data_IF_162279956965
#
_entry.id   IF_162279956965
#
_cell.length_a   1.000
_cell.length_b   1.000
_cell.length_c   1.000
_cell.angle_alpha   90.00
_cell.angle_beta   90.00
_cell.angle_gamma   90.00
#
_symmetry.space_group_name_H-M   'P 1'
#
loop_
_entity.id
_entity.type
_entity.pdbx_description
1 polymer ?
#
# COMPACT_ATOMS: atom_id res chain seq x y z
N UNK A 1 -11.81 6.71 15.74
CA UNK A 1 -12.73 6.34 13.98
C UNK A 1 -13.59 4.99 14.31
N UNK A 2 -14.74 5.24 14.84
CA UNK A 2 -16.05 4.44 14.40
C UNK A 2 -15.99 3.70 13.12
N UNK A 3 -15.20 2.73 13.07
CA UNK A 3 -15.27 1.35 12.18
C UNK A 3 -16.44 1.22 11.73
N UNK A 4 -17.41 1.70 11.16
CA UNK A 4 -18.78 0.93 11.02
C UNK A 4 -18.34 -0.75 10.40
N UNK A 5 -18.66 -1.41 11.26
CA UNK A 5 -18.73 -3.22 10.82
C UNK A 5 -18.91 -3.54 9.79
N UNK A 6 -17.94 -3.64 8.72
CA UNK A 6 -18.41 -4.59 7.44
C UNK A 6 -19.30 -5.88 7.58
N UNK A 7 -20.65 -6.53 7.41
CA UNK A 7 -20.71 -7.52 7.52
C UNK A 7 -21.62 -8.01 6.06
N UNK A 8 -21.69 -8.82 5.93
CA UNK A 8 -21.75 -10.24 4.42
C UNK A 8 -22.98 -10.84 5.64
N UNK A 9 -24.32 -11.05 5.10
CA UNK A 9 -25.28 -11.59 5.48
C UNK A 9 -25.30 -12.05 7.16
N UNK A 10 -24.72 -10.61 7.96
CA UNK A 10 -24.70 -11.21 9.61
C UNK A 10 -22.84 -11.77 9.94
N UNK A 11 -22.13 -11.90 8.62
CA UNK A 11 -20.76 -12.36 8.86
C UNK A 11 -19.73 -10.89 8.86
N UNK A 12 -19.14 -10.84 10.30
CA UNK A 12 -18.21 -10.07 10.34
C UNK A 12 -16.85 -10.01 9.28
N UNK A 13 -16.60 -8.99 8.49
CA UNK A 13 -15.71 -8.88 7.51
C UNK A 13 -14.91 -8.35 7.40
N UNK A 14 -14.97 -7.17 8.44
CA UNK A 14 -14.26 -5.95 8.67
C UNK A 14 -12.62 -6.51 9.13
N UNK A 15 -12.50 -7.57 9.80
CA UNK A 15 -11.14 -8.20 10.17
C UNK A 15 -10.02 -8.72 8.96
N UNK A 16 -10.72 -8.89 7.86
CA UNK A 16 -9.88 -9.18 6.02
C UNK A 16 -9.55 -8.28 5.96
N UNK A 17 -8.06 -8.37 6.27
CA UNK A 17 -6.65 -7.55 5.79
C UNK A 17 -6.08 -7.45 4.85
N UNK A 18 -5.42 -6.97 3.98
CA UNK A 18 -4.14 -7.18 3.14
C UNK A 18 -3.24 -7.05 3.80
N UNK A 19 -2.46 -8.26 3.48
CA UNK A 19 -1.43 -8.45 4.36
C UNK A 19 0.37 -7.60 3.56
N UNK A 20 0.08 -7.11 2.71
CA UNK A 20 0.98 -6.38 2.30
C UNK A 20 1.32 -4.55 2.66
N UNK A 21 -0.24 -4.57 3.19
CA UNK A 21 0.01 -2.96 3.42
C UNK A 21 0.93 -2.84 4.52
N UNK A 22 1.36 -3.45 5.67
CA UNK A 22 2.25 -3.58 6.55
C UNK A 22 3.41 -3.44 6.40
N UNK A 23 4.09 -3.98 4.90
CA UNK A 23 4.89 -4.50 4.19
C UNK A 23 5.50 -3.11 3.47
N UNK A 24 4.53 -2.50 2.17
CA UNK A 24 4.78 -1.62 1.78
C UNK A 24 4.76 -0.35 2.54
N UNK A 25 3.66 -0.02 4.18
CA UNK A 25 4.19 0.77 5.02
C UNK A 25 5.65 1.06 5.65
N UNK A 26 6.15 -0.78 5.84
CA UNK A 26 7.53 -0.13 6.03
C UNK A 26 8.74 -0.14 4.99
N UNK A 27 8.95 -0.29 4.05
CA UNK A 27 9.83 0.01 2.82
C UNK A 27 9.39 1.23 2.07
N UNK A 28 8.57 1.84 2.33
CA UNK A 28 8.16 3.33 1.40
C UNK A 28 9.18 3.94 1.48
N UNK A 29 9.57 4.50 3.07
CA UNK A 29 10.38 4.94 3.73
C UNK A 29 11.49 5.39 3.13
N UNK A 30 12.57 3.70 3.08
CA UNK A 30 13.52 3.46 2.94
C UNK A 30 13.53 3.71 1.33
N UNK A 31 13.05 3.57 0.75
CA UNK A 31 12.87 3.74 -1.34
C UNK A 31 13.05 5.53 -1.47
N UNK A 32 12.03 5.93 -0.61
CA UNK A 32 12.35 7.43 -0.88
C UNK A 32 13.57 8.30 -0.44
N UNK A 33 13.85 7.87 0.83
CA UNK A 33 15.52 7.86 1.08
C UNK A 33 16.35 7.79 -0.06
N UNK A 34 16.35 6.21 -0.49
CA UNK A 34 17.69 5.79 -1.27
C UNK A 34 17.61 6.67 -2.49
N UNK A 35 16.20 7.01 -3.31
CA UNK A 35 16.18 7.10 -4.36
C UNK A 35 15.57 8.61 -4.84
N UNK A 36 14.86 9.04 -4.07
CA UNK A 36 13.92 10.10 -4.31
C UNK A 36 14.12 11.53 -3.06
N UNK A 37 15.18 11.27 -2.96
CA UNK A 37 15.74 12.19 -1.40
C UNK A 37 15.56 13.93 -1.97
N UNK A 38 15.76 13.72 -3.46
CA UNK A 38 15.70 14.85 -3.83
C UNK A 38 14.26 16.10 -4.18
N UNK A 39 13.40 15.29 -4.08
CA UNK A 39 11.77 15.08 -3.93
C UNK A 39 11.27 15.87 -2.71
N UNK A 40 10.89 16.82 -2.81
CA UNK A 40 9.39 17.32 -1.51
C UNK A 40 8.12 16.90 -1.97
N UNK A 41 7.93 15.56 -0.92
CA UNK A 41 6.48 14.91 -1.26
C UNK A 41 5.76 15.50 -0.03
N UNK A 42 4.55 15.16 -0.59
CA UNK A 42 3.44 16.02 0.37
C UNK A 42 3.09 14.88 0.99
N UNK A 43 2.01 15.33 2.08
CA UNK A 43 1.08 14.03 2.83
C UNK A 43 0.22 13.46 1.68
N UNK A 44 -0.24 13.32 0.69
CA UNK A 44 -1.51 13.16 0.08
C UNK A 44 -0.17 12.34 -1.50
N UNK A 45 0.67 13.00 -1.61
CA UNK A 45 1.73 12.16 -2.33
C UNK A 45 1.88 10.54 -1.65
N UNK A 46 2.56 10.88 -0.14
CA UNK A 46 2.58 9.41 0.21
C UNK A 46 1.39 8.57 0.29
N UNK A 47 0.40 9.39 0.55
CA UNK A 47 -0.95 8.13 0.37
C UNK A 47 -1.57 7.78 -0.63
N UNK A 48 -1.06 8.50 -2.15
CA UNK A 48 -1.41 8.17 -3.53
C UNK A 48 -0.30 6.95 -3.76
N UNK A 49 1.12 6.87 -3.18
CA UNK A 49 2.09 6.34 -3.55
C UNK A 49 1.80 5.12 -3.31
N UNK A 50 1.38 4.68 -1.65
CA UNK A 50 1.05 3.73 -0.98
C UNK A 50 -0.20 3.32 -1.60
N UNK A 51 -1.07 3.68 -2.06
CA UNK A 51 -2.65 3.36 -2.53
C UNK A 51 -1.99 2.40 -3.54
N UNK A 52 -1.51 3.15 -4.63
CA UNK A 52 -1.06 2.96 -5.99
C UNK A 52 -0.19 1.33 -5.93
N UNK A 53 0.63 1.71 -5.06
CA UNK A 53 1.58 -0.02 -4.63
C UNK A 53 0.73 -0.63 -4.71
N UNK A 54 -0.64 -0.83 -3.62
CA UNK A 54 -1.22 -1.65 -3.58
C UNK A 54 -1.57 -2.48 -4.36
N UNK A 55 -2.36 -1.45 -5.48
CA UNK A 55 -3.22 -1.91 -5.99
C UNK A 55 -2.22 -2.37 -7.51
N UNK A 56 -1.46 -2.22 -7.41
CA UNK A 56 0.36 -3.13 -8.57
C UNK A 56 0.36 -4.57 -7.95
N UNK A 57 0.54 -4.73 -6.72
CA UNK A 57 0.38 -5.97 -6.26
C UNK A 57 -0.97 -7.19 -6.13
N UNK A 58 -0.58 -8.03 -6.32
CA UNK A 58 -1.41 -9.46 -6.24
C UNK A 58 -2.19 -8.90 -4.87
N UNK A 59 -3.09 -8.92 -4.79
CA UNK A 59 -4.52 -9.04 -3.59
C UNK A 59 -4.28 -10.35 -2.43
N UNK A 60 -3.70 -9.96 -1.62
CA UNK A 60 -3.22 -11.09 -1.05
C UNK A 60 -3.93 -10.64 0.73
N UNK A 61 -5.53 -10.53 0.97
CA UNK A 61 -6.14 -10.72 1.99
C UNK A 61 -6.16 -11.86 3.11
N UNK A 62 -6.22 -12.00 3.93
CA UNK A 62 -6.36 -12.77 4.77
C UNK A 62 -7.29 -12.58 6.43
N UNK A 63 -7.92 -13.35 6.59
CA UNK A 63 -7.72 -13.54 7.91
C UNK A 63 -7.56 -14.05 9.19
N UNK A 64 -7.38 -13.43 10.14
CA UNK A 64 -7.18 -13.64 11.72
C UNK A 64 -7.48 -15.34 12.03
N UNK A 65 -6.01 -15.86 11.96
CA UNK A 65 -5.81 -17.12 12.02
C UNK A 65 -5.90 -18.15 10.87
N UNK A 66 -6.30 -18.09 9.93
CA UNK A 66 -5.79 -19.05 8.46
C UNK A 66 -4.52 -18.92 7.98
N UNK A 67 -3.95 -20.28 8.18
CA UNK A 67 -2.68 -20.59 7.81
C UNK A 67 -2.28 -20.01 6.17
N UNK A 68 -1.32 -19.50 6.20
CA UNK A 68 -0.58 -18.57 5.25
C UNK A 68 0.07 -19.68 3.88
N UNK A 69 -0.50 -20.02 2.87
CA UNK A 69 0.15 -21.20 1.92
C UNK A 69 1.12 -19.84 0.99
N UNK A 70 2.73 -20.69 1.25
CA UNK A 70 3.57 -19.74 0.92
C UNK A 70 3.42 -19.15 -0.82
N UNK A 71 2.61 -17.82 -1.11
CA UNK A 71 3.27 -17.53 -1.92
C UNK A 71 3.43 -16.03 -1.77
N UNK A 72 4.30 -15.69 -1.04
CA UNK A 72 4.80 -14.58 -0.24
C UNK A 72 5.96 -13.69 -1.39
N UNK A 73 5.43 -12.71 -2.13
CA UNK A 73 6.02 -11.70 -3.12
C UNK A 73 7.44 -11.18 -2.14
N UNK A 74 8.53 -11.32 -3.14
CA UNK A 74 9.74 -10.74 -2.14
C UNK A 74 9.80 -9.17 -2.05
N UNK A 75 10.45 -8.65 -1.32
CA UNK A 75 10.76 -6.99 -0.75
C UNK A 75 11.56 -6.36 -1.77
N UNK A 76 12.35 -6.95 -2.74
CA UNK A 76 12.75 -6.73 -4.01
C UNK A 76 11.11 -6.93 -4.86
N UNK A 77 10.76 -7.50 -4.96
CA UNK A 77 9.47 -7.01 -5.82
C UNK A 77 8.27 -6.10 -5.52
N UNK A 78 8.03 -6.38 -4.02
CA UNK A 78 7.63 -5.06 -3.37
C UNK A 78 7.87 -3.78 -3.80
N UNK A 79 9.32 -3.59 -4.02
CA UNK A 79 10.46 -2.05 -4.10
C UNK A 79 9.90 -1.95 -5.29
N UNK A 80 10.23 -2.61 -6.39
CA UNK A 80 10.09 -2.46 -7.58
C UNK A 80 8.30 -1.92 -7.95
N UNK A 81 7.57 -2.21 -7.45
CA UNK A 81 5.97 -1.42 -7.37
C UNK A 81 5.93 -0.44 -6.70
N UNK A 82 6.93 -0.26 -5.62
CA UNK A 82 6.97 1.28 -4.98
C UNK A 82 7.28 2.00 -5.91
N UNK A 83 8.42 1.72 -6.47
CA UNK A 83 9.19 2.55 -7.79
C UNK A 83 8.13 3.35 -9.00
N UNK A 84 7.78 2.32 -9.48
CA UNK A 84 6.65 2.48 -10.32
C UNK A 84 5.25 3.15 -9.76
N UNK A 85 4.92 2.65 -8.77
CA UNK A 85 3.97 4.12 -8.10
C UNK A 85 4.30 5.79 -8.14
N UNK A 86 5.80 5.56 -7.25
CA UNK A 86 6.42 7.07 -7.01
C UNK A 86 6.68 7.23 -8.36
N UNK A 87 7.25 6.95 -9.41
CA UNK A 87 7.49 7.81 -10.27
C UNK A 87 6.08 8.04 -11.55
N UNK A 88 4.99 7.48 -10.83
CA UNK A 88 3.62 7.61 -11.46
C UNK A 88 2.97 8.91 -10.44
N UNK A 89 2.86 8.82 -9.50
CA UNK A 89 2.63 9.99 -9.01
C UNK A 89 3.23 11.29 -8.88
N UNK A 90 4.66 11.51 -9.65
CA UNK A 90 5.74 12.31 -9.82
C UNK A 90 5.09 13.11 -10.82
N UNK A 91 4.31 12.12 -11.75
CA UNK A 91 4.51 12.73 -13.28
C UNK A 91 2.91 12.72 -13.25
N UNK A 92 2.10 12.62 -12.43
CA UNK A 92 0.81 13.00 -12.19
C UNK A 92 0.48 13.38 -11.10
N UNK A 93 0.98 14.47 -10.82
CA UNK A 93 0.86 14.97 -8.99
C UNK A 93 -0.97 15.23 -8.63
N UNK A 94 -1.15 14.43 -8.27
CA UNK A 94 -3.06 14.63 -7.44
C UNK A 94 -2.95 16.20 -6.54
N UNK A 95 -2.04 16.91 -7.52
CA UNK A 95 -2.28 18.45 -6.29
C UNK A 95 -3.67 18.85 -7.07
N UNK A 96 -4.43 19.63 -5.27
CA UNK A 96 -5.87 19.72 -5.77
C UNK A 96 -5.27 21.24 -6.13
N UNK A 97 -5.40 21.96 -7.24
CA UNK A 97 -5.43 23.18 -7.65
C UNK A 97 -5.40 24.17 -7.03
N UNK A 98 -4.01 24.57 -6.96
CA UNK A 98 -4.57 26.63 -6.49
C UNK A 98 -5.02 26.99 -7.67
#
# INVERSE_FOLDING_TARGET
MNHQSLKINGVEVGNILNRNEKRVAKLIPGMLEEYFSDYILEDLDIQDIFALTLNLLPAAYAQPGSIVLSNRLSDYEIRSKIRAAVERVLDNPTRAGK
#
